data_IF_798297737753
#
_entry.id   IF_798297737753
#
_cell.length_a   1.000
_cell.length_b   1.000
_cell.length_c   1.000
_cell.angle_alpha   90.00
_cell.angle_beta   90.00
_cell.angle_gamma   90.00
#
_symmetry.space_group_name_H-M   'P 1'
#
loop_
_entity.id
_entity.type
_entity.pdbx_description
1 polymer ?
#
# COMPACT_ATOMS: atom_id res chain seq x y z
N UNK A 1 19.96 -27.27 -11.01
CA UNK A 1 20.82 -27.62 -9.82
C UNK A 1 20.83 -28.07 -8.23
N UNK A 2 20.97 -29.18 -8.21
CA UNK A 2 20.26 -30.32 -6.84
C UNK A 2 20.77 -29.93 -5.56
N UNK A 3 21.83 -29.20 -5.33
CA UNK A 3 21.72 -28.76 -4.19
C UNK A 3 21.33 -27.83 -3.24
N UNK A 4 20.95 -26.82 -4.34
CA UNK A 4 20.14 -26.01 -3.76
C UNK A 4 18.67 -26.63 -2.84
N UNK A 5 17.92 -27.46 -4.01
CA UNK A 5 16.83 -28.57 -4.09
C UNK A 5 17.07 -28.81 -2.75
N UNK A 6 18.39 -29.71 -2.09
CA UNK A 6 18.45 -30.24 -1.29
C UNK A 6 18.52 -29.33 0.00
N UNK A 7 19.78 -28.15 -0.15
CA UNK A 7 19.06 -27.32 0.92
C UNK A 7 17.55 -26.78 1.51
N UNK A 8 17.16 -26.74 0.58
CA UNK A 8 15.69 -25.83 0.65
C UNK A 8 14.66 -27.19 1.55
N UNK A 9 14.96 -28.59 1.35
CA UNK A 9 14.76 -29.42 2.07
C UNK A 9 15.16 -30.32 3.83
N UNK A 10 15.82 -29.72 3.40
CA UNK A 10 17.13 -29.63 4.47
C UNK A 10 16.77 -28.97 5.54
N UNK A 11 16.71 -27.22 5.29
CA UNK A 11 16.27 -25.83 6.11
C UNK A 11 14.43 -26.11 6.34
N UNK A 12 13.83 -26.83 5.87
CA UNK A 12 12.72 -27.41 6.02
C UNK A 12 12.54 -27.84 7.03
N UNK A 13 13.00 -29.27 7.06
CA UNK A 13 13.50 -30.41 8.45
C UNK A 13 13.83 -29.79 9.50
N UNK A 14 15.19 -29.00 9.51
CA UNK A 14 15.36 -27.96 10.59
C UNK A 14 14.95 -27.24 10.95
N UNK A 15 13.83 -26.43 10.22
CA UNK A 15 12.75 -24.93 11.05
C UNK A 15 11.46 -26.02 11.75
N UNK A 16 11.46 -27.28 11.31
CA UNK A 16 10.43 -28.10 12.22
C UNK A 16 11.48 -28.53 12.96
N UNK A 17 12.39 -29.03 13.32
CA UNK A 17 12.98 -29.66 14.67
C UNK A 17 13.14 -28.44 15.40
N UNK A 18 13.14 -27.05 15.32
CA UNK A 18 13.84 -26.08 16.28
C UNK A 18 15.39 -26.33 16.12
N UNK A 19 16.31 -26.94 15.27
CA UNK A 19 17.66 -27.13 15.27
C UNK A 19 17.99 -25.79 14.65
N UNK A 20 17.86 -24.24 15.24
CA UNK A 20 18.16 -22.88 14.87
C UNK A 20 20.18 -23.06 14.74
N UNK A 21 20.78 -23.56 15.08
CA UNK A 21 22.13 -23.59 15.08
C UNK A 21 22.71 -23.96 13.89
N UNK A 22 22.06 -25.24 13.30
CA UNK A 22 22.27 -25.98 12.17
C UNK A 22 21.58 -24.93 11.11
N UNK A 23 20.44 -24.72 11.29
CA UNK A 23 19.42 -23.46 10.65
C UNK A 23 20.68 -22.40 10.15
N UNK A 24 21.45 -21.97 10.77
CA UNK A 24 22.13 -20.82 10.63
C UNK A 24 23.45 -20.95 9.87
N UNK A 25 23.92 -22.02 10.47
CA UNK A 25 25.02 -22.60 8.79
C UNK A 25 24.85 -23.04 7.66
N UNK A 26 23.53 -23.56 7.48
CA UNK A 26 23.06 -24.24 6.53
C UNK A 26 22.76 -23.21 5.70
N UNK A 27 22.05 -22.15 6.09
CA UNK A 27 20.85 -21.08 5.38
C UNK A 27 21.94 -19.77 4.55
N UNK A 28 22.10 -20.06 3.52
CA UNK A 28 22.88 -19.30 1.81
C UNK A 28 21.81 -18.13 1.48
N UNK A 29 20.57 -17.81 1.78
CA UNK A 29 19.99 -16.51 1.59
C UNK A 29 18.69 -17.24 0.86
N UNK A 30 17.42 -16.26 0.79
CA UNK A 30 16.57 -16.72 0.15
C UNK A 30 15.62 -15.48 -0.59
N UNK A 31 14.72 -15.64 -1.21
CA UNK A 31 13.58 -14.77 -1.40
C UNK A 31 12.40 -15.09 -0.96
N UNK A 32 12.43 -16.73 -0.37
CA UNK A 32 11.29 -16.58 0.04
C UNK A 32 11.06 -16.95 1.53
N UNK A 33 9.91 -15.75 1.70
CA UNK A 33 9.31 -15.36 3.02
C UNK A 33 9.35 -16.25 3.91
N UNK A 34 9.05 -17.62 3.95
CA UNK A 34 8.89 -18.56 4.92
C UNK A 34 10.48 -18.80 5.20
N UNK A 35 11.22 -18.94 4.47
CA UNK A 35 12.77 -19.30 4.54
C UNK A 35 13.20 -18.20 5.71
N UNK A 36 12.90 -16.92 5.10
CA UNK A 36 13.86 -15.69 5.61
C UNK A 36 13.05 -15.68 6.90
N UNK A 37 12.05 -15.66 7.30
CA UNK A 37 10.93 -15.75 8.85
C UNK A 37 12.17 -16.43 9.54
N UNK A 38 11.90 -18.10 9.17
CA UNK A 38 12.98 -18.90 9.87
C UNK A 38 14.16 -19.02 9.85
N UNK A 39 15.02 -18.21 8.99
CA UNK A 39 16.24 -17.33 9.96
C UNK A 39 16.09 -16.58 10.55
N UNK A 40 15.26 -15.37 10.13
CA UNK A 40 15.79 -14.43 11.92
C UNK A 40 14.88 -14.96 12.83
N UNK A 41 13.95 -15.91 13.31
CA UNK A 41 13.78 -16.99 14.10
C UNK A 41 15.12 -17.38 14.54
N UNK A 42 15.65 -18.27 13.77
CA UNK A 42 16.97 -18.85 14.13
C UNK A 42 17.82 -17.66 14.94
N UNK A 43 18.23 -16.40 13.96
CA UNK A 43 19.20 -15.49 14.95
C UNK A 43 18.29 -14.68 16.35
N UNK A 44 16.98 -15.00 16.24
CA UNK A 44 16.43 -14.46 17.96
C UNK A 44 16.32 -15.50 19.02
N UNK A 45 16.45 -16.56 18.40
CA UNK A 45 16.50 -17.95 19.27
C UNK A 45 18.08 -18.15 19.50
N UNK A 46 19.23 -18.25 19.29
CA UNK A 46 20.40 -17.55 19.25
C UNK A 46 21.11 -16.57 20.25
N UNK A 47 20.01 -15.78 20.32
CA UNK A 47 20.52 -14.39 21.23
C UNK A 47 21.09 -12.96 20.46
N UNK A 48 20.74 -13.48 19.06
CA UNK A 48 21.21 -12.09 18.50
C UNK A 48 19.85 -11.27 17.97
N UNK A 49 19.17 -10.92 19.15
CA UNK A 49 17.82 -10.07 18.24
C UNK A 49 18.54 -8.97 17.48
N UNK A 50 19.38 -8.33 17.83
CA UNK A 50 20.02 -6.91 17.47
C UNK A 50 20.32 -7.16 15.70
N UNK A 51 20.60 -8.53 15.67
CA UNK A 51 20.79 -8.56 13.76
C UNK A 51 19.59 -8.99 13.34
N UNK A 52 18.77 -9.44 13.57
CA UNK A 52 17.27 -9.81 13.33
C UNK A 52 16.63 -8.87 13.13
N UNK A 53 15.67 -8.14 13.97
CA UNK A 53 15.10 -7.19 14.34
C UNK A 53 15.13 -5.56 13.40
N UNK A 54 16.25 -5.31 12.52
CA UNK A 54 16.42 -4.46 11.43
C UNK A 54 15.64 -5.11 9.99
N UNK A 55 15.71 -6.26 10.16
CA UNK A 55 15.36 -6.95 8.65
C UNK A 55 13.89 -7.09 8.84
N UNK A 56 12.86 -7.41 9.46
CA UNK A 56 12.03 -7.62 10.00
C UNK A 56 11.10 -6.37 9.23
N UNK A 57 11.64 -5.84 9.01
CA UNK A 57 10.40 -3.93 8.81
C UNK A 57 10.00 -4.38 7.14
N UNK A 58 11.15 -5.06 6.16
CA UNK A 58 11.07 -5.21 5.07
C UNK A 58 10.30 -6.75 5.05
N UNK A 59 10.08 -7.42 5.58
CA UNK A 59 8.69 -8.47 5.76
C UNK A 59 7.48 -7.89 6.31
N UNK A 60 7.28 -6.98 6.95
CA UNK A 60 6.36 -6.61 7.28
C UNK A 60 5.88 -5.74 6.46
N UNK A 61 6.07 -4.78 5.75
CA UNK A 61 5.86 -3.85 4.65
C UNK A 61 5.29 -4.48 3.62
N UNK A 62 4.65 -5.25 3.45
CA UNK A 62 4.15 -5.95 2.15
C UNK A 62 2.50 -5.80 2.61
N UNK A 63 2.04 -5.68 1.06
CA UNK A 63 0.23 -5.48 1.22
C UNK A 63 -0.51 -6.74 1.02
N UNK A 64 0.58 -8.30 1.14
CA UNK A 64 -0.10 -9.50 1.29
C UNK A 64 0.46 -10.00 2.94
N UNK A 65 -0.52 -10.98 3.15
CA UNK A 65 -0.34 -11.93 4.17
C UNK A 65 0.58 -12.85 4.31
N UNK A 66 1.75 -12.40 5.26
CA UNK A 66 3.16 -13.39 5.52
C UNK A 66 2.71 -14.65 5.57
N UNK A 67 3.74 -16.00 5.50
CA UNK A 67 3.26 -16.95 6.11
C UNK A 67 3.36 -17.43 7.54
N UNK A 68 3.02 -17.91 8.30
CA UNK A 68 2.93 -18.50 9.31
C UNK A 68 4.15 -18.26 10.30
N UNK A 69 5.42 -18.48 9.43
CA UNK A 69 6.90 -18.29 10.42
C UNK A 69 6.94 -17.78 10.70
N UNK A 70 6.59 -16.46 10.14
CA UNK A 70 6.46 -14.75 10.23
C UNK A 70 5.89 -14.38 11.57
N UNK A 71 4.68 -14.97 11.88
CA UNK A 71 4.15 -14.80 13.34
C UNK A 71 5.15 -14.65 14.53
N UNK A 72 6.13 -15.83 14.83
CA UNK A 72 6.76 -15.39 15.92
C UNK A 72 7.45 -14.26 15.93
N UNK A 73 8.30 -13.65 14.82
CA UNK A 73 9.27 -13.11 14.54
C UNK A 73 8.56 -11.31 15.03
N UNK A 74 7.34 -11.84 14.12
CA UNK A 74 6.72 -10.15 14.06
C UNK A 74 6.54 -9.97 15.39
N UNK A 75 5.98 -10.88 16.26
CA UNK A 75 5.33 -10.82 18.09
C UNK A 75 7.01 -10.31 18.58
N UNK A 76 8.01 -10.94 18.18
CA UNK A 76 8.86 -10.54 19.34
C UNK A 76 9.34 -8.86 18.73
N UNK A 77 9.48 -8.30 17.05
CA UNK A 77 9.97 -7.20 16.75
C UNK A 77 8.41 -6.19 17.24
N UNK A 78 7.48 -6.65 17.29
CA UNK A 78 6.45 -6.07 18.08
C UNK A 78 6.77 -5.41 19.54
N UNK A 79 6.84 -6.78 20.15
CA UNK A 79 6.93 -6.00 21.42
C UNK A 79 8.87 -5.75 22.12
N UNK A 80 9.44 -5.57 21.32
CA UNK A 80 10.98 -4.68 21.03
C UNK A 80 10.17 -3.27 20.81
N UNK A 81 9.66 -3.05 20.11
CA UNK A 81 8.37 -1.63 20.11
C UNK A 81 9.54 -0.89 18.67
N UNK A 82 9.41 -1.79 17.56
CA UNK A 82 9.72 -1.47 16.18
C UNK A 82 8.45 -1.22 15.24
N UNK A 83 7.78 -1.61 16.10
CA UNK A 83 6.28 -1.72 15.47
C UNK A 83 5.43 0.19 15.51
N UNK A 84 6.24 1.13 14.88
CA UNK A 84 5.92 2.54 14.95
C UNK A 84 4.10 2.09 14.54
N UNK A 85 3.68 3.73 14.84
CA UNK A 85 2.01 3.82 14.55
C UNK A 85 2.27 4.24 12.84
N UNK A 86 3.65 4.62 12.29
CA UNK A 86 3.42 4.85 11.14
C UNK A 86 3.52 3.76 10.12
N UNK A 87 4.51 2.71 10.51
CA UNK A 87 4.50 1.21 10.04
C UNK A 87 3.06 0.41 10.23
N UNK A 88 2.75 0.43 11.02
CA UNK A 88 0.98 -0.03 11.04
C UNK A 88 0.21 0.57 9.84
N UNK A 89 -0.27 2.09 9.92
CA UNK A 89 -0.69 2.59 8.57
C UNK A 89 -0.06 2.63 7.51
N UNK A 90 1.53 2.26 7.25
CA UNK A 90 1.63 1.94 5.78
C UNK A 90 1.14 0.50 5.25
N UNK A 91 1.45 -0.37 6.68
CA UNK A 91 1.01 -1.88 6.21
C UNK A 91 -0.72 -1.83 5.88
N UNK A 92 -1.18 -1.06 6.86
CA UNK A 92 -2.55 -1.19 6.88
C UNK A 92 -3.30 -0.29 5.22
N UNK A 93 -2.37 0.80 4.48
CA UNK A 93 -2.84 1.17 3.47
C UNK A 93 -2.14 0.34 2.13
N UNK A 94 -1.41 -0.63 2.16
CA UNK A 94 -0.87 -1.18 1.14
C UNK A 94 -1.97 -2.79 1.29
N UNK A 95 -1.97 -3.06 2.47
CA UNK A 95 -3.22 -4.05 2.61
C UNK A 95 -4.58 -3.52 1.90
N UNK A 96 -5.17 -2.57 2.53
CA UNK A 96 -6.04 -2.28 1.04
C UNK A 96 -5.90 -2.15 -0.19
N UNK A 97 -5.00 -1.44 -0.46
CA UNK A 97 -4.80 -0.82 -2.22
C UNK A 97 -4.13 -2.55 -3.07
N UNK A 98 -3.76 -3.19 -2.09
CA UNK A 98 -3.69 -4.97 -2.57
C UNK A 98 -5.24 -5.41 -2.77
N UNK A 99 -6.12 -5.05 -1.85
CA UNK A 99 -7.46 -5.36 -2.19
C UNK A 99 -8.01 -6.81 -1.01
N UNK A 100 -6.92 -6.52 0.16
CA UNK A 100 -6.78 -7.61 1.04
C UNK A 100 -7.43 -7.08 2.49
N UNK A 101 -9.11 -6.73 2.76
CA UNK A 101 -9.64 -5.98 4.02
C UNK A 101 -9.56 -7.13 5.06
N UNK A 102 -9.47 -8.39 4.96
CA UNK A 102 -9.21 -9.23 6.08
C UNK A 102 -7.57 -8.64 6.11
N UNK A 103 -6.31 -8.92 6.03
CA UNK A 103 -5.06 -8.14 6.21
C UNK A 103 -5.13 -6.79 7.03
N UNK A 104 -5.54 -5.98 6.42
CA UNK A 104 -5.79 -4.22 6.80
C UNK A 104 -6.76 -4.69 8.18
N UNK A 105 -7.97 -5.38 8.17
CA UNK A 105 -8.57 -5.65 9.70
C UNK A 105 -7.77 -5.74 10.63
N UNK A 106 -7.08 -7.14 10.28
CA UNK A 106 -6.05 -7.43 11.49
C UNK A 106 -4.96 -6.47 11.73
N UNK A 107 -4.56 -5.61 10.73
CA UNK A 107 -3.31 -4.41 11.15
C UNK A 107 -3.86 -3.25 11.87
N UNK A 108 -5.20 -3.24 11.90
CA UNK A 108 -5.82 -1.98 12.42
C UNK A 108 -6.26 -2.41 13.55
N UNK A 109 -5.54 -3.65 14.28
CA UNK A 109 -5.44 -4.02 16.04
C UNK A 109 -4.10 -3.58 16.30
N UNK A 110 -3.24 -3.24 15.62
CA UNK A 110 -1.63 -2.29 15.58
C UNK A 110 -1.90 -0.76 15.97
N UNK A 111 -3.26 -0.49 15.55
CA UNK A 111 -3.16 1.45 15.67
C UNK A 111 -3.21 1.53 16.91
N UNK A 112 -3.15 3.16 17.12
CA UNK A 112 -3.67 3.82 18.38
C UNK A 112 -4.62 3.62 18.29
N UNK A 113 -5.54 3.58 19.52
CA UNK A 113 -6.95 3.03 19.66
C UNK A 113 -8.20 4.55 19.37
N UNK A 114 -8.09 5.63 19.40
CA UNK A 114 -7.66 6.45 18.81
C UNK A 114 -8.76 6.93 17.13
N UNK A 115 -7.17 6.32 16.40
CA UNK A 115 -7.14 6.21 15.17
C UNK A 115 -7.55 5.03 14.33
N UNK A 116 -8.58 3.98 15.18
CA UNK A 116 -8.64 2.93 14.75
C UNK A 116 -10.27 3.04 13.97
N UNK A 117 -10.99 4.05 14.76
CA UNK A 117 -12.39 4.48 13.70
C UNK A 117 -12.14 4.98 12.29
N UNK A 118 -11.25 5.73 12.00
CA UNK A 118 -10.20 6.06 10.63
C UNK A 118 -10.28 4.47 9.91
N UNK A 119 -9.91 3.98 9.99
CA UNK A 119 -9.33 2.96 9.76
C UNK A 119 -10.53 1.72 8.83
N UNK A 120 -11.64 1.95 10.06
CA UNK A 120 -12.87 1.42 10.10
C UNK A 120 -13.25 2.36 8.67
N UNK A 121 -13.58 3.53 8.69
CA UNK A 121 -14.11 4.02 7.68
C UNK A 121 -13.53 3.77 6.14
N UNK A 122 -11.54 3.51 6.22
CA UNK A 122 -11.38 3.25 5.21
C UNK A 122 -11.70 2.10 4.40
N UNK A 123 -12.13 0.98 5.22
CA UNK A 123 -12.84 -0.45 5.15
C UNK A 123 -14.35 -0.25 4.39
N UNK A 124 -15.23 1.01 5.21
CA UNK A 124 -16.31 1.17 4.53
C UNK A 124 -16.17 1.68 3.07
N UNK A 125 -15.50 2.48 3.16
CA UNK A 125 -15.05 3.26 1.55
C UNK A 125 -14.94 2.37 0.74
N UNK A 126 -13.60 1.18 1.14
CA UNK A 126 -12.90 0.43 0.14
C UNK A 126 -14.55 -0.63 -0.56
N UNK A 127 -15.49 -0.82 0.83
CA UNK A 127 -16.73 -1.38 -0.18
C UNK A 127 -17.35 -0.40 -0.37
N UNK A 128 -18.16 0.74 -0.28
CA UNK A 128 -18.91 1.78 -1.06
C UNK A 128 -17.67 3.01 -1.15
N UNK A 129 -17.68 3.08 -2.54
CA UNK A 129 -16.81 4.27 -2.71
C UNK A 129 -17.52 5.62 -2.52
N UNK A 130 -19.09 5.72 -3.11
CA UNK A 130 -19.79 6.55 -2.90
C UNK A 130 -19.57 7.41 -1.60
N UNK A 131 -19.02 6.66 -0.13
CA UNK A 131 -19.26 7.10 1.45
C UNK A 131 -17.73 8.01 1.52
N UNK A 132 -16.99 7.93 0.54
CA UNK A 132 -16.00 9.13 0.53
C UNK A 132 -16.00 10.48 0.97
N UNK A 133 -17.45 10.94 0.42
CA UNK A 133 -17.43 12.93 1.06
C UNK A 133 -18.05 12.48 2.15
N UNK A 134 -18.14 11.62 3.41
CA UNK A 134 -18.06 11.21 4.77
C UNK A 134 -16.88 11.06 5.47
N UNK A 135 -15.65 10.96 4.76
CA UNK A 135 -14.45 11.09 5.63
C UNK A 135 -13.75 12.36 5.36
N UNK A 136 -13.87 13.79 4.79
CA UNK A 136 -13.44 14.57 4.97
C UNK A 136 -14.01 15.80 6.03
N UNK A 137 -15.23 15.19 7.09
CA UNK A 137 -15.53 16.07 8.03
C UNK A 137 -15.06 15.08 9.67
N UNK A 138 -14.45 13.85 9.24
CA UNK A 138 -13.83 13.51 10.40
C UNK A 138 -12.37 14.26 10.76
N UNK A 139 -12.52 13.89 12.23
CA UNK A 139 -11.47 14.29 13.01
C UNK A 139 -10.71 13.14 12.94
N UNK A 140 -8.97 13.76 12.81
CA UNK A 140 -7.93 13.18 12.50
C UNK A 140 -6.33 13.30 12.24
N UNK A 141 -5.91 12.58 12.13
CA UNK A 141 -4.67 12.81 10.96
C UNK A 141 -4.64 13.01 9.67
N UNK A 142 -4.40 14.15 9.58
CA UNK A 142 -4.65 14.91 8.18
C UNK A 142 -4.09 14.31 6.81
N UNK A 143 -3.04 13.21 7.06
CA UNK A 143 -2.44 12.58 6.03
C UNK A 143 -3.11 11.47 5.78
N UNK A 144 -3.25 10.94 6.77
CA UNK A 144 -4.11 9.31 6.63
C UNK A 144 -5.61 9.43 6.01
N UNK A 145 -6.62 10.55 6.53
CA UNK A 145 -8.20 11.17 5.54
C UNK A 145 -7.36 11.22 4.30
N UNK A 146 -6.77 12.31 3.86
CA UNK A 146 -6.16 12.11 2.56
C UNK A 146 -6.12 10.99 1.95
N UNK A 147 -5.25 10.54 2.59
CA UNK A 147 -4.89 8.86 1.66
C UNK A 147 -6.57 8.06 1.87
N UNK A 148 -7.24 8.45 2.93
CA UNK A 148 -8.82 7.59 2.51
C UNK A 148 -9.00 8.22 1.51
N UNK A 149 -9.29 9.51 1.26
CA UNK A 149 -10.28 10.61 -0.02
C UNK A 149 -9.44 10.11 -1.38
N UNK A 150 -8.15 10.43 -1.17
CA UNK A 150 -7.54 9.75 -2.55
C UNK A 150 -8.30 8.85 -3.21
N UNK A 151 -7.96 7.35 -2.26
CA UNK A 151 -8.07 5.96 -2.48
C UNK A 151 -9.49 5.80 -2.83
N UNK A 152 -10.59 6.74 -2.37
CA UNK A 152 -11.92 6.55 -2.39
C UNK A 152 -12.17 6.88 -3.52
N UNK A 153 -11.61 8.23 -4.09
CA UNK A 153 -11.95 8.63 -5.04
C UNK A 153 -11.49 8.16 -6.40
N UNK A 154 -10.19 7.34 -6.02
CA UNK A 154 -9.39 6.93 -7.36
C UNK A 154 -10.37 5.07 -7.52
N UNK A 155 -11.06 5.05 -6.39
CA UNK A 155 -12.02 3.76 -6.58
C UNK A 155 -13.70 4.02 -7.23
N UNK A 156 -13.94 5.13 -6.72
CA UNK A 156 -14.91 5.47 -7.37
C UNK A 156 -14.82 5.48 -9.02
N UNK A 157 -13.17 6.23 -9.48
CA UNK A 157 -13.53 6.57 -10.75
C UNK A 157 -13.52 5.30 -11.71
N UNK A 158 -13.15 3.93 -11.13
CA UNK A 158 -13.05 2.60 -11.84
C UNK A 158 -14.98 2.00 -11.88
N UNK A 159 -15.50 3.16 -11.07
CA UNK A 159 -16.80 2.26 -11.26
C UNK A 159 -18.14 3.51 -12.14
N UNK A 160 -17.87 5.01 -11.81
CA UNK A 160 -18.36 5.54 -12.01
C UNK A 160 -17.51 7.13 -12.59
N UNK A 161 -16.63 7.35 -13.96
CA UNK A 161 -15.73 8.42 -13.80
C UNK A 161 -16.63 9.76 -13.47
N UNK A 162 -17.65 10.16 -14.06
CA UNK A 162 -18.25 11.70 -13.87
C UNK A 162 -18.78 11.85 -12.24
N UNK A 163 -18.92 10.85 -11.50
CA UNK A 163 -19.14 10.80 -10.28
C UNK A 163 -18.27 10.97 -9.45
N UNK A 164 -16.75 10.46 -10.10
CA UNK A 164 -15.49 10.83 -9.43
C UNK A 164 -14.94 12.12 -9.44
N UNK A 165 -15.11 12.22 -10.48
CA UNK A 165 -15.08 14.05 -10.83
C UNK A 165 -15.44 14.53 -10.19
N UNK A 166 -16.95 14.68 -10.64
CA UNK A 166 -17.66 15.90 -8.98
C UNK A 166 -17.36 15.89 -8.02
N UNK A 167 -16.98 14.68 -7.53
CA UNK A 167 -16.99 14.22 -6.05
C UNK A 167 -15.47 14.97 -5.73
N UNK A 168 -14.99 15.00 -6.58
CA UNK A 168 -13.27 15.14 -6.53
C UNK A 168 -13.10 16.95 -6.24
N UNK A 169 -13.86 17.26 -7.53
CA UNK A 169 -14.43 18.82 -6.95
C UNK A 169 -14.60 19.22 -6.12
N UNK A 170 -15.76 18.98 -5.65
CA UNK A 170 -16.84 18.77 -4.25
C UNK A 170 -15.55 19.10 -3.08
N UNK A 171 -14.76 17.90 -3.12
CA UNK A 171 -13.71 17.45 -2.07
C UNK A 171 -12.26 19.24 -1.80
N UNK A 172 -11.81 18.89 -3.10
CA UNK A 172 -11.36 20.04 -3.38
C UNK A 172 -11.29 21.32 -2.67
N UNK A 173 -12.84 21.82 -2.13
CA UNK A 173 -13.32 23.08 -1.83
C UNK A 173 -13.42 22.96 -0.24
N UNK A 174 -13.21 21.94 0.34
CA UNK A 174 -13.14 21.64 1.80
C UNK A 174 -11.93 21.11 2.69
N UNK A 175 -11.71 20.31 1.46
CA UNK A 175 -9.83 19.66 1.79
C UNK A 175 -8.91 20.69 1.44
N UNK A 176 -8.35 20.91 1.41
CA UNK A 176 -6.48 21.42 1.00
C UNK A 176 -5.96 19.75 1.05
N UNK A 177 -6.01 19.76 -0.88
CA UNK A 177 -4.62 18.33 -0.90
C UNK A 177 -3.08 18.48 -1.20
N UNK A 178 -2.62 17.43 -0.89
CA UNK A 178 -0.69 17.86 -1.51
C UNK A 178 -0.54 17.46 -3.17
N UNK A 179 0.24 18.28 -3.68
CA UNK A 179 0.35 18.02 -4.58
C UNK A 179 0.02 16.61 -5.01
N UNK A 180 1.23 15.69 -4.93
CA UNK A 180 1.45 13.95 -5.12
C UNK A 180 -0.50 13.68 -4.52
N UNK A 181 -1.25 13.91 -4.17
CA UNK A 181 -2.59 13.43 -3.87
C UNK A 181 -3.72 14.06 -4.85
N UNK A 182 -3.44 15.21 -5.22
CA UNK A 182 -4.13 16.11 -6.71
C UNK A 182 -3.74 15.09 -8.15
N UNK A 183 -1.75 14.75 -8.43
CA UNK A 183 -1.70 14.40 -9.36
C UNK A 183 -2.22 12.80 -9.39
N UNK A 184 -1.96 11.99 -8.04
CA UNK A 184 -2.86 11.12 -8.33
C UNK A 184 -4.51 10.13 -8.88
N UNK A 185 -4.99 11.37 -8.02
CA UNK A 185 -6.61 11.34 -8.40
C UNK A 185 -6.80 11.91 -10.22
N UNK A 186 -6.38 12.95 -10.32
CA UNK A 186 -6.16 13.88 -11.88
C UNK A 186 -5.80 12.96 -12.57
N UNK A 187 -4.42 11.80 -12.69
CA UNK A 187 -4.22 10.84 -13.05
C UNK A 187 -5.21 10.03 -13.51
N UNK A 188 -5.65 9.87 -12.32
CA UNK A 188 -6.72 8.17 -12.48
C UNK A 188 -7.91 8.68 -13.61
N UNK A 189 -8.30 10.03 -13.11
CA UNK A 189 -9.39 10.38 -13.49
C UNK A 189 -9.24 10.98 -15.35
N UNK A 190 -8.59 11.71 -15.70
CA UNK A 190 -7.85 11.88 -16.99
C UNK A 190 -7.46 10.81 -17.71
N UNK A 191 -7.02 10.15 -17.18
CA UNK A 191 -6.68 8.28 -18.23
C UNK A 191 -7.84 7.63 -18.20
N UNK A 192 -8.80 7.86 -17.23
CA UNK A 192 -9.96 7.19 -17.71
C UNK A 192 -11.00 7.27 -18.71
N UNK A 193 -10.92 9.14 -18.37
CA UNK A 193 -11.16 10.00 -19.58
C UNK A 193 -10.83 9.50 -20.76
N UNK A 194 -9.31 9.53 -20.96
CA UNK A 194 -8.42 9.31 -21.96
C UNK A 194 -8.97 7.63 -22.58
N UNK A 195 -8.54 6.83 -22.45
CA UNK A 195 -9.38 5.69 -22.49
C UNK A 195 -10.37 5.87 -22.97
N UNK A 196 -11.56 5.98 -22.93
CA UNK A 196 -13.31 6.24 -23.17
C UNK A 196 -13.06 7.24 -24.24
N UNK A 197 -11.74 7.91 -24.75
CA UNK A 197 -11.36 8.79 -26.03
C UNK A 197 -13.09 10.22 -25.67
N UNK A 198 -13.05 10.68 -24.58
CA UNK A 198 -13.81 11.82 -23.65
C UNK A 198 -13.20 12.96 -23.93
N UNK A 199 -13.07 14.23 -24.46
CA UNK A 199 -12.50 15.54 -24.39
C UNK A 199 -11.92 16.06 -23.02
N UNK A 200 -12.88 15.36 -22.01
CA UNK A 200 -12.63 15.70 -20.51
C UNK A 200 -11.28 15.95 -19.91
N UNK A 201 -10.71 14.35 -20.67
CA UNK A 201 -9.47 13.66 -20.28
C UNK A 201 -8.23 15.43 -20.48
N UNK A 202 -8.46 15.66 -21.50
CA UNK A 202 -7.45 17.02 -21.49
C UNK A 202 -7.43 17.88 -20.25
N UNK A 203 -8.39 18.36 -19.91
CA UNK A 203 -8.82 19.24 -18.53
C UNK A 203 -8.13 18.57 -17.18
N UNK A 204 -8.36 17.04 -17.14
CA UNK A 204 -7.83 16.59 -15.82
C UNK A 204 -6.19 16.37 -16.46
N UNK A 205 -5.85 16.14 -17.29
CA UNK A 205 -4.26 15.54 -17.06
C UNK A 205 -3.27 17.30 -17.56
N UNK A 206 -3.79 17.90 -17.81
CA UNK A 206 -3.37 19.39 -18.36
C UNK A 206 -3.17 20.03 -16.96
N UNK A 207 -4.20 19.70 -15.66
CA UNK A 207 -4.40 20.09 -14.45
C UNK A 207 -3.20 18.80 -13.02
N UNK A 208 -2.44 18.20 -13.88
CA UNK A 208 -1.68 17.53 -12.59
C UNK A 208 -0.50 18.42 -12.98
N UNK A 209 -0.19 19.11 -11.62
CA UNK A 209 0.94 19.47 -11.36
C UNK A 209 2.16 19.44 -11.80
N UNK A 210 3.12 20.24 -11.95
CA UNK A 210 4.25 19.95 -13.48
C UNK A 210 5.35 19.05 -12.74
N UNK A 211 5.37 18.91 -10.95
CA UNK A 211 7.12 18.45 -10.51
C UNK A 211 5.91 17.06 -10.21
N UNK A 212 5.18 16.60 -10.08
CA UNK A 212 4.35 15.23 -10.06
C UNK A 212 3.64 14.89 -11.75
N UNK A 213 3.71 15.37 -12.51
CA UNK A 213 3.89 14.69 -14.07
C UNK A 213 4.57 13.79 -14.44
N UNK A 214 4.22 12.64 -14.63
CA UNK A 214 4.71 11.01 -14.71
C UNK A 214 4.27 10.74 -16.31
N UNK A 215 5.63 9.77 -16.88
CA UNK A 215 5.83 9.72 -18.20
C UNK A 215 3.97 9.43 -18.84
N UNK A 216 3.56 8.59 -17.92
CA UNK A 216 2.31 8.10 -18.21
C UNK A 216 1.22 9.07 -18.49
N UNK A 217 1.05 9.69 -17.33
CA UNK A 217 0.18 11.36 -17.75
C UNK A 217 0.74 11.93 -18.70
N UNK A 218 1.58 11.99 -18.92
CA UNK A 218 2.49 12.90 -19.87
C UNK A 218 1.86 12.94 -21.69
N UNK A 219 2.79 11.49 -21.81
CA UNK A 219 1.99 10.46 -23.09
C UNK A 219 0.70 10.49 -23.16
N UNK A 220 -0.45 10.37 -22.59
CA UNK A 220 -1.86 10.47 -22.32
C UNK A 220 -2.18 12.01 -22.39
N UNK A 221 -1.79 12.75 -22.44
CA UNK A 221 -1.56 14.14 -22.38
C UNK A 221 -1.83 14.50 -24.09
N UNK A 222 -0.37 14.05 -24.91
CA UNK A 222 -0.38 14.32 -25.98
C UNK A 222 -1.24 13.71 -26.87
N UNK A 223 -1.29 12.31 -26.50
CA UNK A 223 -2.43 11.54 -27.57
C UNK A 223 -3.64 12.03 -27.27
N UNK A 224 -3.89 12.34 -26.18
CA UNK A 224 -5.50 12.90 -26.21
C UNK A 224 -5.66 14.55 -26.66
N UNK A 225 -4.86 15.36 -26.66
CA UNK A 225 -4.33 16.43 -27.50
C UNK A 225 -4.58 16.17 -28.67
N UNK A 226 -3.63 15.47 -29.28
CA UNK A 226 -3.79 15.17 -31.27
C UNK A 226 -5.32 14.35 -30.94
N UNK A 227 -5.77 13.71 -30.82
CA UNK A 227 -7.29 13.28 -31.05
C UNK A 227 -8.46 14.21 -30.86
N UNK A 228 -8.17 15.09 -30.35
CA UNK A 228 -9.63 16.17 -30.40
C UNK A 228 -8.65 17.47 -31.07
N UNK A 229 -7.58 17.90 -31.86
CA UNK A 229 -6.96 18.47 -32.51
C UNK A 229 -6.54 19.59 -31.84
N UNK A 230 -6.66 19.55 -30.87
CA UNK A 230 -5.20 20.78 -29.54
C UNK A 230 -4.31 20.52 -29.75
N UNK A 231 -3.66 21.16 -31.00
CA UNK A 231 -1.90 20.62 -30.77
C UNK A 231 -1.21 21.44 -30.39
N UNK A 232 -1.80 22.46 -29.94
CA UNK A 232 -0.86 23.57 -28.79
C UNK A 232 -0.69 22.88 -27.52
N UNK A 233 -1.80 21.66 -26.94
CA UNK A 233 -1.37 21.37 -25.57
C UNK A 233 -0.84 19.95 -25.66
N UNK A 234 -0.61 19.76 -26.77
CA UNK A 234 0.56 18.17 -26.67
C UNK A 234 1.81 18.86 -26.80
#
# INVERSE_FOLDING_TARGET
PLAWRLRRTWLKLLARRGDWETYLEVYAGSGDATMRCQWLRALINSGEADRALPEVESLWLVGRSQPSACDPVFKVWREAGYLTRDLAWQRFELAIRAGRPSLATYVSRFLPAEERPLAEQWLRVRRQPTRVTRVAALDGDREIIESILVYGIERLARRDIEKAAATWERLRTRFAFSGPAVAAVHRRIGLSYAFAHREESLYWLNAIPEPEMDARAREWRILSAMRHGEWRDA
#
